data_IF_479241852443
#
_entry.id   IF_479241852443
#
_cell.length_a   1.000
_cell.length_b   1.000
_cell.length_c   1.000
_cell.angle_alpha   90.00
_cell.angle_beta   90.00
_cell.angle_gamma   90.00
#
_symmetry.space_group_name_H-M   'P 1'
#
loop_
_entity.id
_entity.type
_entity.pdbx_description
1 polymer ?
#
# COMPACT_ATOMS: atom_id res chain seq x y z
N UNK A 1 12.38 49.37 -26.44
CA UNK A 1 11.78 47.82 -26.41
C UNK A 1 12.61 46.74 -25.33
N UNK A 2 13.78 47.13 -24.83
CA UNK A 2 14.35 46.12 -23.91
C UNK A 2 13.99 45.98 -22.64
N UNK A 3 13.16 47.27 -21.80
CA UNK A 3 12.46 47.04 -20.53
C UNK A 3 11.25 45.99 -20.42
N UNK A 4 10.79 46.12 -21.64
CA UNK A 4 8.94 45.48 -21.38
C UNK A 4 9.35 44.03 -21.91
N UNK A 5 10.35 43.47 -22.48
CA UNK A 5 10.53 41.84 -23.17
C UNK A 5 11.31 41.36 -21.52
N UNK A 6 12.37 42.18 -20.88
CA UNK A 6 12.97 41.60 -19.45
C UNK A 6 11.59 41.34 -18.51
N UNK A 7 10.64 42.34 -18.78
CA UNK A 7 9.56 42.51 -17.48
C UNK A 7 8.63 41.27 -17.87
N UNK A 8 8.73 41.02 -19.16
CA UNK A 8 7.56 39.80 -19.55
C UNK A 8 8.38 38.49 -19.32
N UNK A 9 9.90 38.31 -19.48
CA UNK A 9 10.14 37.17 -19.50
C UNK A 9 10.57 36.96 -17.38
N UNK A 10 10.61 37.59 -17.08
CA UNK A 10 10.72 37.67 -15.37
C UNK A 10 9.36 37.32 -15.31
N UNK A 11 8.30 37.89 -15.76
CA UNK A 11 6.64 37.22 -15.34
C UNK A 11 6.75 36.04 -16.08
N UNK A 12 7.03 35.41 -16.81
CA UNK A 12 7.33 33.85 -17.57
C UNK A 12 7.50 32.98 -16.44
N UNK A 13 9.13 33.09 -16.26
CA UNK A 13 10.01 32.52 -14.96
C UNK A 13 9.59 32.23 -13.75
N UNK A 14 8.53 33.54 -13.26
CA UNK A 14 7.84 33.39 -12.24
C UNK A 14 6.50 31.91 -12.71
N UNK A 15 5.78 32.60 -13.83
CA UNK A 15 4.96 31.49 -13.65
C UNK A 15 5.20 30.67 -13.76
N UNK A 16 6.30 30.17 -14.80
CA UNK A 16 6.82 28.75 -14.70
C UNK A 16 7.34 27.52 -13.08
N UNK A 17 8.26 28.73 -12.32
CA UNK A 17 8.46 28.55 -11.29
C UNK A 17 7.39 27.94 -9.96
N UNK A 18 6.02 28.85 -10.48
CA UNK A 18 4.88 28.72 -10.14
C UNK A 18 4.48 27.38 -10.38
N UNK A 19 3.95 27.21 -11.29
CA UNK A 19 3.67 26.01 -11.93
C UNK A 19 4.34 24.90 -11.93
N UNK A 20 5.81 24.98 -11.89
CA UNK A 20 6.77 23.42 -11.87
C UNK A 20 6.57 22.88 -10.17
N UNK A 21 6.24 24.03 -8.91
CA UNK A 21 6.27 24.18 -7.80
C UNK A 21 4.87 23.11 -7.84
N UNK A 22 3.68 23.58 -8.28
CA UNK A 22 2.23 23.07 -8.36
C UNK A 22 2.37 21.29 -9.21
N UNK A 23 2.90 21.56 -9.64
CA UNK A 23 3.10 19.74 -10.63
C UNK A 23 3.71 19.15 -9.83
N UNK A 24 4.55 19.63 -9.17
CA UNK A 24 5.55 18.77 -8.69
C UNK A 24 5.27 18.62 -7.28
N UNK A 25 4.27 19.22 -6.72
CA UNK A 25 3.72 18.91 -5.59
C UNK A 25 2.14 18.11 -5.29
N UNK A 26 1.92 18.26 -6.47
CA UNK A 26 0.68 17.09 -6.53
C UNK A 26 1.11 15.64 -6.94
N UNK A 27 2.93 15.47 -7.99
CA UNK A 27 2.73 13.82 -8.11
C UNK A 27 3.49 14.04 -6.77
N UNK A 28 4.31 14.73 -6.02
CA UNK A 28 4.67 14.03 -4.66
C UNK A 28 3.48 13.58 -3.42
N UNK A 29 2.23 14.27 -3.89
CA UNK A 29 1.06 13.88 -2.82
C UNK A 29 0.63 12.75 -3.42
N UNK A 30 0.51 12.36 -4.63
CA UNK A 30 -0.10 11.06 -5.46
C UNK A 30 0.96 9.80 -5.02
N UNK A 31 2.53 10.43 -5.08
CA UNK A 31 2.95 9.04 -4.74
C UNK A 31 3.27 8.80 -3.76
N UNK A 32 3.04 9.72 -2.67
CA UNK A 32 3.14 9.69 -1.19
C UNK A 32 2.02 8.61 -0.81
N UNK A 33 0.50 9.02 -1.17
CA UNK A 33 -0.72 8.14 -1.02
C UNK A 33 -0.78 6.93 -1.57
N UNK A 34 0.06 6.33 -2.39
CA UNK A 34 0.42 5.13 -3.16
C UNK A 34 1.42 4.25 -2.27
N UNK A 35 2.08 5.26 -1.92
CA UNK A 35 3.73 4.11 -0.91
C UNK A 35 3.30 3.97 0.07
N UNK A 36 2.54 4.55 0.65
CA UNK A 36 2.18 4.52 2.27
C UNK A 36 0.95 3.13 2.58
N UNK A 37 0.42 2.77 2.26
CA UNK A 37 -0.09 1.65 2.25
C UNK A 37 1.03 0.70 2.19
N UNK A 38 1.16 0.41 0.94
CA UNK A 38 2.51 -0.58 0.80
C UNK A 38 3.78 -0.56 2.24
N UNK A 39 4.16 0.39 2.47
CA UNK A 39 4.73 1.09 3.61
C UNK A 39 4.72 0.26 4.61
N UNK A 40 3.02 0.35 5.20
CA UNK A 40 2.31 0.08 5.96
C UNK A 40 2.63 -1.45 6.26
N UNK A 41 2.33 -2.28 5.18
CA UNK A 41 2.53 -3.44 4.91
C UNK A 41 4.17 -4.26 4.99
N UNK A 42 5.12 -3.32 4.67
CA UNK A 42 6.38 -3.58 4.62
C UNK A 42 7.05 -3.48 6.31
N UNK A 43 6.05 -2.30 7.20
CA UNK A 43 6.53 -2.88 8.97
C UNK A 43 6.39 -3.98 9.26
N UNK A 44 4.96 -4.02 8.69
CA UNK A 44 3.83 -5.34 9.37
C UNK A 44 5.07 -6.84 9.17
N UNK A 45 5.53 -6.97 8.18
CA UNK A 45 6.36 -7.85 7.77
C UNK A 45 7.29 -7.90 7.76
N UNK A 46 8.11 -6.91 8.41
CA UNK A 46 9.40 -6.77 8.94
C UNK A 46 9.00 -7.22 10.57
N UNK A 47 7.83 -6.32 11.01
CA UNK A 47 7.70 -7.15 12.54
C UNK A 47 7.29 -8.47 12.78
N UNK A 48 7.20 -9.33 11.83
CA UNK A 48 6.63 -10.42 11.79
C UNK A 48 8.16 -11.55 11.45
N UNK A 49 8.89 -10.77 10.41
CA UNK A 49 10.14 -11.53 10.41
C UNK A 49 11.04 -10.88 11.74
N UNK A 50 10.70 -10.13 12.37
CA UNK A 50 12.06 -9.76 13.75
C UNK A 50 11.15 -10.47 14.87
N UNK A 51 10.17 -11.47 14.59
CA UNK A 51 9.05 -12.33 15.94
C UNK A 51 8.38 -11.19 16.48
N UNK A 52 7.76 -9.97 16.50
CA UNK A 52 7.26 -9.55 17.11
C UNK A 52 6.01 -9.60 17.87
N UNK A 53 5.41 -9.33 18.76
CA UNK A 53 4.69 -10.14 19.46
C UNK A 53 3.21 -10.04 19.14
N UNK A 54 3.19 -8.76 18.52
CA UNK A 54 1.68 -7.86 17.69
C UNK A 54 2.45 -6.67 17.06
N UNK A 55 1.07 -6.27 15.94
CA UNK A 55 1.76 -5.01 15.22
C UNK A 55 0.62 -4.14 15.28
N UNK A 56 1.56 -3.06 15.82
CA UNK A 56 0.40 -1.70 16.18
C UNK A 56 -0.30 -1.16 14.67
N UNK A 57 -0.14 -1.49 13.50
CA UNK A 57 -0.25 -1.60 12.16
C UNK A 57 -1.71 -2.35 11.74
N UNK A 58 -1.62 -3.53 12.20
CA UNK A 58 -2.85 -4.60 12.15
C UNK A 58 -4.21 -3.51 13.09
N UNK A 59 -5.77 -3.65 12.43
CA UNK A 59 -6.43 -3.52 13.35
C UNK A 59 -7.22 -4.63 14.63
N UNK A 60 -7.28 -4.47 15.80
CA UNK A 60 -7.85 -5.32 16.48
C UNK A 60 -9.29 -5.85 16.28
N UNK A 61 -9.70 -6.78 16.50
CA UNK A 61 -11.15 -7.16 16.51
C UNK A 61 -11.97 -5.99 17.50
N UNK A 62 -11.81 -5.62 18.41
CA UNK A 62 -12.87 -4.65 19.42
C UNK A 62 -12.84 -3.42 18.69
N UNK A 63 -12.04 -2.88 17.87
CA UNK A 63 -11.68 -1.84 17.01
C UNK A 63 -12.66 -1.59 15.90
N UNK A 64 -12.28 -3.17 15.45
CA UNK A 64 -13.12 -3.41 14.31
C UNK A 64 -15.14 -3.45 14.33
N UNK A 65 -15.08 -4.05 15.38
CA UNK A 65 -16.18 -3.95 15.63
C UNK A 65 -17.07 -2.60 15.66
N UNK A 66 -16.47 -1.50 15.92
CA UNK A 66 -16.77 -0.11 15.85
C UNK A 66 -17.04 0.29 14.55
N UNK A 67 -15.93 0.51 14.03
CA UNK A 67 -15.70 0.53 12.34
C UNK A 67 -16.56 -0.11 11.29
N UNK A 68 -16.86 -1.33 11.56
CA UNK A 68 -16.86 -2.28 10.21
C UNK A 68 -18.19 -1.62 9.61
N UNK A 69 -19.58 -1.21 9.92
CA UNK A 69 -20.45 -0.53 9.30
C UNK A 69 -19.72 0.29 8.19
N UNK A 70 -18.96 1.56 8.49
CA UNK A 70 -18.28 2.46 7.37
C UNK A 70 -17.01 1.74 6.64
N UNK A 71 -16.56 0.40 6.85
CA UNK A 71 -15.71 -0.20 6.28
C UNK A 71 -15.75 -0.30 4.98
N UNK A 72 -15.07 0.10 3.71
CA UNK A 72 -16.14 -0.90 2.59
C UNK A 72 -14.97 -2.46 2.56
N UNK A 73 -14.68 -2.62 3.28
CA UNK A 73 -14.26 -4.33 3.35
C UNK A 73 -15.12 -5.04 4.45
N UNK A 74 -16.28 -4.71 4.55
CA UNK A 74 -17.26 -5.00 5.82
C UNK A 74 -17.44 -6.68 5.18
N UNK A 75 -17.69 -6.89 4.53
CA UNK A 75 -18.22 -7.90 3.98
C UNK A 75 -16.88 -9.14 3.14
N UNK A 76 -16.12 -8.57 3.10
CA UNK A 76 -14.10 -9.62 2.33
C UNK A 76 -13.54 -9.75 3.21
N UNK A 77 -13.77 -8.92 4.39
CA UNK A 77 -12.17 -9.13 5.57
C UNK A 77 -12.57 -10.41 6.19
N UNK A 78 -11.78 -10.80 6.82
CA UNK A 78 -10.79 -11.85 7.51
C UNK A 78 -10.26 -11.25 8.63
N UNK A 79 -10.21 -11.82 9.69
CA UNK A 79 -9.65 -11.22 10.91
C UNK A 79 -8.11 -11.97 10.64
N UNK A 80 -6.92 -11.02 10.81
CA UNK A 80 -5.58 -11.80 10.82
C UNK A 80 -5.43 -12.25 12.02
N UNK A 81 -4.91 -14.17 12.04
CA UNK A 81 -4.39 -14.39 12.93
C UNK A 81 -2.92 -14.03 12.67
N UNK A 82 -2.38 -13.01 13.90
CA UNK A 82 -1.47 -12.80 13.82
C UNK A 82 0.56 -14.06 13.92
N UNK A 83 -0.12 -15.07 14.55
CA UNK A 83 0.67 -16.27 14.80
C UNK A 83 0.48 -17.00 13.53
N UNK A 84 0.09 -17.28 12.84
CA UNK A 84 0.02 -18.04 11.25
C UNK A 84 0.47 -16.73 10.41
N UNK A 85 0.39 -15.43 10.52
CA UNK A 85 0.84 -15.02 9.46
C UNK A 85 2.27 -14.43 9.62
N UNK A 86 2.69 -14.24 10.44
CA UNK A 86 4.08 -14.43 11.20
C UNK A 86 4.68 -15.79 10.44
N UNK A 87 4.35 -17.23 11.34
CA UNK A 87 4.85 -18.31 10.77
C UNK A 87 5.01 -18.23 9.11
N UNK A 88 3.82 -17.93 8.20
CA UNK A 88 4.13 -17.83 6.70
C UNK A 88 5.18 -17.54 6.19
N UNK A 89 5.19 -15.66 7.25
CA UNK A 89 6.47 -14.70 6.83
C UNK A 89 7.59 -15.08 6.89
N UNK A 90 8.12 -15.79 8.37
CA UNK A 90 9.52 -16.15 8.55
C UNK A 90 10.05 -17.51 7.82
N UNK A 91 8.82 -18.20 7.03
CA UNK A 91 9.11 -19.69 5.97
C UNK A 91 9.70 -19.30 4.82
N UNK A 92 9.57 -18.49 4.40
CA UNK A 92 10.22 -17.41 2.82
C UNK A 92 10.49 -16.20 2.31
N UNK A 93 11.13 -15.69 1.36
CA UNK A 93 11.64 -14.48 0.87
C UNK A 93 9.79 -14.00 0.37
N UNK A 94 9.65 -12.74 0.66
CA UNK A 94 8.21 -12.40 0.15
C UNK A 94 8.40 -11.42 -0.71
N UNK A 95 7.67 -11.28 -1.84
CA UNK A 95 7.57 -10.16 -2.06
C UNK A 95 6.12 -9.26 -2.50
N UNK A 96 5.84 -7.69 -2.21
CA UNK A 96 4.24 -7.32 -2.12
C UNK A 96 4.31 -6.88 -3.89
N UNK A 97 3.40 -6.98 -4.16
CA UNK A 97 2.68 -7.21 -5.54
C UNK A 97 1.68 -6.20 -5.39
N UNK A 98 2.14 -4.85 -6.16
CA UNK A 98 1.11 -4.12 -6.63
C UNK A 98 0.64 -4.26 -7.31
N UNK A 99 -1.30 -3.73 -6.94
CA UNK A 99 -1.91 -3.66 -8.66
C UNK A 99 -1.36 -3.51 -9.60
N UNK A 100 -1.10 -4.40 -10.44
CA UNK A 100 -0.57 -3.69 -11.76
C UNK A 100 0.11 -2.95 -11.96
N UNK A 101 1.88 -3.69 -11.94
CA UNK A 101 2.71 -2.66 -12.25
C UNK A 101 3.20 -1.83 -12.88
N UNK A 102 2.32 -1.52 -13.45
CA UNK A 102 1.92 0.02 -15.01
C UNK A 102 1.28 0.68 -14.66
N UNK A 103 1.25 1.24 -12.85
CA UNK A 103 0.69 2.50 -12.35
C UNK A 103 0.90 3.86 -12.86
N UNK A 104 0.74 4.12 -14.00
CA UNK A 104 1.18 5.62 -14.52
C UNK A 104 0.20 6.66 -14.38
N UNK A 105 0.89 8.04 -13.88
CA UNK A 105 0.01 8.84 -12.82
C UNK A 105 -1.50 9.23 -13.08
N UNK A 106 -1.95 8.97 -14.39
CA UNK A 106 -3.21 9.11 -14.69
C UNK A 106 -4.11 8.03 -14.28
N UNK A 107 -3.76 6.54 -14.33
CA UNK A 107 -4.47 5.37 -13.54
C UNK A 107 -4.16 5.66 -12.02
N UNK A 108 -3.31 6.48 -11.89
CA UNK A 108 -3.41 6.87 -10.50
C UNK A 108 -3.88 7.87 -9.55
N UNK A 109 -4.33 8.74 -10.75
CA UNK A 109 -5.87 9.60 -10.60
C UNK A 109 -6.82 9.04 -10.02
N UNK A 110 -7.24 8.26 -11.00
CA UNK A 110 -8.90 8.00 -11.39
C UNK A 110 -9.12 6.70 -10.50
N UNK A 111 -8.55 5.66 -10.10
CA UNK A 111 -8.76 4.46 -9.43
C UNK A 111 -8.65 4.79 -7.91
N UNK A 112 -8.23 6.19 -7.51
CA UNK A 112 -7.12 5.85 -6.26
C UNK A 112 -7.70 7.14 -5.33
N UNK A 113 -8.96 7.90 -5.36
CA UNK A 113 -10.16 8.51 -4.60
C UNK A 113 -10.04 7.65 -3.26
N UNK A 114 -10.02 6.82 -3.34
CA UNK A 114 -10.55 5.44 -2.09
C UNK A 114 -8.87 5.54 -0.92
N UNK A 115 -9.61 5.43 0.17
CA UNK A 115 -9.44 5.78 1.66
C UNK A 115 -8.96 3.98 1.62
N UNK A 116 -8.70 3.39 0.85
CA UNK A 116 -8.41 1.55 0.77
C UNK A 116 -7.22 1.09 0.15
N UNK A 117 -6.92 0.44 0.08
CA UNK A 117 -5.98 -0.76 -0.19
C UNK A 117 -6.04 -2.27 -0.54
N UNK A 118 -5.81 -3.02 -1.32
CA UNK A 118 -5.49 -4.44 -1.59
C UNK A 118 -3.91 -4.37 -1.63
N UNK A 119 -3.32 -5.02 -0.66
CA UNK A 119 -1.83 -5.33 -1.03
C UNK A 119 -1.43 -6.82 -0.78
N UNK A 120 -1.17 -7.31 -1.83
CA UNK A 120 -0.86 -8.93 -2.14
C UNK A 120 0.71 -8.83 -1.89
N UNK A 121 0.86 -10.01 -0.73
CA UNK A 121 2.18 -10.45 -0.06
C UNK A 121 2.10 -12.12 -0.54
N UNK A 122 3.45 -11.96 -1.48
CA UNK A 122 3.55 -13.52 -2.39
C UNK A 122 4.66 -14.08 -1.77
N UNK A 123 4.29 -14.87 -1.26
CA UNK A 123 5.64 -15.47 -0.51
C UNK A 123 6.49 -16.63 -1.91
N UNK A 124 7.67 -16.82 -1.82
CA UNK A 124 7.72 -17.59 -2.91
C UNK A 124 9.01 -18.74 -2.33
N UNK A 125 8.86 -20.42 -2.30
CA UNK A 125 9.59 -21.16 -2.38
C UNK A 125 11.56 -20.71 -2.94
N UNK A 126 11.89 -21.21 -2.09
CA UNK A 126 13.34 -21.21 -3.05
C UNK A 126 14.54 -22.58 -2.46
N UNK A 127 15.50 -23.31 -3.17
CA UNK A 127 15.89 -23.98 -3.14
C UNK A 127 16.70 -23.76 -2.31
N UNK A 128 16.79 -24.53 -1.19
CA UNK A 128 18.10 -24.31 -0.28
C UNK A 128 19.67 -24.59 -0.45
N UNK A 129 19.41 -25.15 -1.89
CA UNK A 129 21.23 -25.54 -1.57
C UNK A 129 21.62 -24.82 -3.05
N UNK A 130 21.35 -23.82 -3.66
CA UNK A 130 21.23 -23.34 -5.25
C UNK A 130 20.63 -22.13 -5.55
N UNK A 131 19.95 -21.88 -4.56
CA UNK A 131 19.16 -20.24 -4.39
C UNK A 131 17.67 -20.00 -5.22
N UNK A 132 17.79 -21.29 -6.23
CA UNK A 132 16.52 -20.78 -7.03
C UNK A 132 15.32 -20.96 -7.01
N UNK A 133 14.89 -19.95 -7.12
CA UNK A 133 13.38 -19.85 -7.36
C UNK A 133 12.98 -21.11 -7.79
N UNK A 134 11.78 -21.70 -6.71
CA UNK A 134 11.23 -23.13 -7.01
C UNK A 134 9.44 -22.84 -7.62
N UNK A 135 8.56 -21.36 -6.73
CA UNK A 135 7.86 -21.28 -7.27
C UNK A 135 7.31 -20.32 -6.16
N UNK A 136 5.53 -20.38 -6.40
CA UNK A 136 4.73 -19.57 -5.26
C UNK A 136 4.76 -20.53 -4.13
N UNK A 137 4.48 -20.56 -2.88
CA UNK A 137 4.17 -21.23 -2.07
C UNK A 137 2.52 -20.66 -1.47
N UNK A 138 2.90 -19.42 -1.05
CA UNK A 138 1.47 -19.21 -0.80
C UNK A 138 1.29 -17.83 -0.98
N UNK A 139 0.20 -16.91 -0.94
CA UNK A 139 -0.28 -15.49 -0.98
C UNK A 139 -1.89 -15.03 -0.19
N UNK A 140 -0.99 -13.96 0.69
CA UNK A 140 -2.06 -12.89 1.31
C UNK A 140 -2.50 -12.11 0.51
N UNK A 141 -3.96 -11.53 0.58
CA UNK A 141 -4.11 -10.44 -0.07
C UNK A 141 -4.53 -9.63 1.47
N UNK A 142 -3.81 -8.48 1.77
CA UNK A 142 -4.11 -7.92 2.47
C UNK A 142 -4.83 -6.07 2.53
N UNK A 143 -5.88 -6.22 3.38
CA UNK A 143 -6.63 -5.34 3.06
C UNK A 143 -6.46 -4.08 3.79
N UNK A 144 -6.10 -2.68 3.38
CA UNK A 144 -5.61 -1.76 3.85
C UNK A 144 -6.59 -0.57 4.28
N UNK A 145 -6.87 0.17 5.23
CA UNK A 145 -7.92 1.61 5.15
C UNK A 145 -6.81 2.19 5.98
N UNK A 146 -7.51 3.57 5.42
CA UNK A 146 -7.07 5.44 6.02
C UNK A 146 -8.51 5.28 6.84
N UNK A 147 -7.79 4.84 8.31
CA UNK A 147 -8.91 5.54 9.09
C UNK A 147 -8.28 6.10 10.40
N UNK A 148 -8.59 7.26 10.93
CA UNK A 148 -8.47 7.94 12.57
C UNK A 148 -7.14 8.59 11.42
N UNK A 149 -6.81 9.00 10.85
CA UNK A 149 -5.78 9.37 9.72
C UNK A 149 -4.25 8.68 9.79
N UNK A 150 -4.59 7.37 10.12
CA UNK A 150 -3.73 6.70 10.16
C UNK A 150 -3.70 5.67 8.60
N UNK A 151 -3.02 4.71 8.20
CA UNK A 151 -3.31 3.98 7.35
C UNK A 151 -2.73 2.23 7.98
N UNK A 152 -4.02 1.59 8.31
CA UNK A 152 -3.98 0.32 8.95
C UNK A 152 -4.90 -0.45 8.04
N UNK A 153 -4.08 -1.93 8.21
CA UNK A 153 -4.50 -2.75 7.91
C UNK A 153 -5.60 -4.07 8.85
N UNK A 154 -6.89 -3.71 8.07
CA UNK A 154 -7.92 -4.13 8.62
C UNK A 154 -8.31 -5.99 8.99
N UNK A 155 -7.51 -6.35 7.75
CA UNK A 155 -7.37 -7.51 7.73
C UNK A 155 -6.93 -8.30 6.43
N UNK A 156 -7.14 -9.54 5.95
CA UNK A 156 -7.05 -10.28 5.05
C UNK A 156 -8.27 -10.63 4.30
N UNK A 157 -8.01 -10.55 2.82
CA UNK A 157 -9.31 -10.78 1.94
C UNK A 157 -9.85 -12.17 2.03
N UNK A 158 -10.90 -12.70 1.99
CA UNK A 158 -11.24 -13.88 1.52
C UNK A 158 -11.03 -14.37 0.30
N UNK A 159 -10.13 -15.78 0.77
CA UNK A 159 -9.67 -16.27 -1.28
C UNK A 159 -11.51 -16.51 -1.96
N UNK A 160 -11.23 -16.56 -3.07
CA UNK A 160 -12.41 -16.58 -4.07
C UNK A 160 -12.90 -17.88 -3.84
N UNK A 161 -12.51 -19.30 -3.33
CA UNK A 161 -13.38 -20.24 -3.34
C UNK A 161 -14.36 -20.21 -2.51
N UNK A 162 -14.60 -18.94 -1.31
CA UNK A 162 -15.69 -19.19 -0.38
C UNK A 162 -16.87 -18.03 -1.04
N UNK A 163 -16.57 -17.23 -2.01
CA UNK A 163 -17.11 -16.08 -2.72
C UNK A 163 -18.62 -16.63 -3.08
N UNK A 164 -18.58 -17.82 -3.28
CA UNK A 164 -19.45 -18.85 -4.31
C UNK A 164 -20.97 -19.19 -3.48
#
# INVERSE_FOLDING_TARGET
MGSVFNKTIRFLTVMFIVFSLFVGGQYFYIKNLYTIPHHVVELILEEARNNEKESSYILEENKWASIKAASVFENVREPINWHEFKDFVQQCKFELTYDNGEATYEMMKERYKDTYRYVGVVCFEYDPENGQELGVRGSFTLLVEYIDRSWTVVGVGKKEEEMK
#
